data_IF_843679573450
#
_entry.id   IF_843679573450
#
_cell.length_a   1.000
_cell.length_b   1.000
_cell.length_c   1.000
_cell.angle_alpha   90.00
_cell.angle_beta   90.00
_cell.angle_gamma   90.00
#
_symmetry.space_group_name_H-M   'P 1'
#
loop_
_entity.id
_entity.type
_entity.pdbx_description
1 polymer ?
#
# COMPACT_ATOMS: atom_id res chain seq x y z
N UNK A 1 -40.85 82.38 -24.87
CA UNK A 1 -41.93 81.75 -25.03
C UNK A 1 -41.59 80.44 -24.80
N UNK A 2 -41.94 79.24 -23.87
CA UNK A 2 -41.73 78.09 -23.69
C UNK A 2 -40.23 77.18 -24.18
N UNK A 3 -39.26 76.70 -22.72
CA UNK A 3 -39.88 75.87 -21.79
C UNK A 3 -39.98 74.23 -23.29
N UNK A 4 -38.97 73.18 -22.87
CA UNK A 4 -39.25 72.07 -22.61
C UNK A 4 -37.69 71.40 -22.41
N UNK A 5 -37.73 71.21 -21.04
CA UNK A 5 -36.68 70.55 -20.25
C UNK A 5 -37.00 69.03 -20.03
N UNK A 6 -36.49 68.24 -21.25
CA UNK A 6 -36.85 67.00 -21.46
C UNK A 6 -35.81 66.15 -19.94
N UNK A 7 -36.53 65.70 -18.72
CA UNK A 7 -35.98 64.76 -17.75
C UNK A 7 -35.64 63.83 -18.49
N UNK A 8 -33.85 63.29 -18.23
CA UNK A 8 -33.47 62.45 -18.50
C UNK A 8 -33.15 61.02 -17.18
N UNK A 9 -34.35 61.27 -16.30
CA UNK A 9 -34.66 60.47 -15.42
C UNK A 9 -34.13 58.77 -15.81
N UNK A 10 -33.74 58.45 -16.16
CA UNK A 10 -33.42 56.33 -15.94
C UNK A 10 -33.23 56.33 -15.21
N UNK A 11 -33.87 55.05 -14.15
CA UNK A 11 -33.97 54.79 -13.17
C UNK A 11 -33.18 54.21 -12.71
N UNK A 12 -32.02 54.86 -11.75
CA UNK A 12 -30.95 54.32 -10.72
C UNK A 12 -31.55 53.18 -10.01
N UNK A 13 -32.74 52.40 -10.35
CA UNK A 13 -33.06 51.79 -8.95
C UNK A 13 -33.01 49.98 -9.84
N UNK A 14 -31.87 49.61 -10.45
CA UNK A 14 -31.85 48.09 -11.27
C UNK A 14 -30.52 47.12 -10.35
N UNK A 15 -29.61 48.42 -9.38
CA UNK A 15 -27.96 47.76 -8.80
C UNK A 15 -28.58 47.32 -7.48
N UNK A 16 -29.83 47.38 -7.01
CA UNK A 16 -29.56 47.00 -5.51
C UNK A 16 -29.96 45.24 -5.15
N UNK A 17 -30.34 44.40 -6.63
CA UNK A 17 -31.09 43.54 -6.25
C UNK A 17 -30.02 42.00 -6.46
N UNK A 18 -28.85 42.71 -6.75
CA UNK A 18 -27.58 41.66 -7.51
C UNK A 18 -26.64 41.21 -6.72
N UNK A 19 -26.61 41.42 -5.09
CA UNK A 19 -25.41 41.04 -4.23
C UNK A 19 -25.75 40.04 -3.76
N UNK A 20 -26.82 40.16 -2.94
CA UNK A 20 -27.95 38.49 -2.38
C UNK A 20 -28.06 37.66 -2.93
N UNK A 21 -28.18 37.04 -4.34
CA UNK A 21 -28.74 36.07 -5.06
C UNK A 21 -27.78 35.14 -5.21
N UNK A 22 -26.06 35.75 -5.59
CA UNK A 22 -25.12 35.11 -5.82
C UNK A 22 -24.16 34.63 -4.88
N UNK A 23 -24.13 35.43 -3.57
CA UNK A 23 -23.83 34.36 -2.10
C UNK A 23 -24.52 33.55 -1.82
N UNK A 24 -26.11 33.00 -2.28
CA UNK A 24 -26.55 32.23 -2.20
C UNK A 24 -26.09 31.14 -3.05
N UNK A 25 -26.25 31.09 -4.14
CA UNK A 25 -25.52 30.54 -5.49
C UNK A 25 -24.22 29.85 -4.72
N UNK A 26 -22.76 30.68 -4.25
CA UNK A 26 -21.86 30.34 -3.54
C UNK A 26 -22.14 29.43 -2.53
N UNK A 27 -23.22 29.97 -1.81
CA UNK A 27 -22.98 28.76 -0.45
C UNK A 27 -23.28 27.74 -0.98
N UNK A 28 -24.51 28.09 -1.47
CA UNK A 28 -25.52 26.27 -2.28
C UNK A 28 -24.35 25.56 -3.34
N UNK A 29 -23.35 25.43 -3.93
CA UNK A 29 -22.20 25.05 -3.86
C UNK A 29 -21.15 24.65 -3.57
N UNK A 30 -20.69 25.42 -2.47
CA UNK A 30 -19.81 25.35 -1.48
C UNK A 30 -20.75 24.15 -0.44
N UNK A 31 -22.08 23.83 -0.22
CA UNK A 31 -22.73 23.22 1.08
C UNK A 31 -22.74 22.01 0.28
N UNK A 32 -23.05 22.09 -1.37
CA UNK A 32 -23.28 20.73 -2.07
C UNK A 32 -21.94 19.84 -2.11
N UNK A 33 -20.73 20.46 -1.79
CA UNK A 33 -19.62 19.92 -2.24
C UNK A 33 -19.18 19.64 -0.87
N UNK A 34 -19.43 20.43 0.45
CA UNK A 34 -18.96 19.91 1.43
C UNK A 34 -19.80 18.75 2.34
N UNK A 35 -20.79 18.83 1.84
CA UNK A 35 -21.67 17.85 2.52
C UNK A 35 -22.06 16.53 1.34
N UNK A 36 -21.61 16.68 0.48
CA UNK A 36 -21.56 15.06 -0.22
C UNK A 36 -21.14 13.84 0.25
N UNK A 37 -22.47 13.39 -0.02
CA UNK A 37 -22.42 11.43 1.12
C UNK A 37 -21.27 10.52 0.27
N UNK A 38 -20.32 9.88 0.88
CA UNK A 38 -19.81 8.62 0.68
C UNK A 38 -20.81 8.02 -0.35
N UNK A 39 -20.08 7.18 -1.33
CA UNK A 39 -20.94 5.98 -2.20
C UNK A 39 -21.48 4.94 -1.02
N UNK A 40 -22.93 4.40 -0.71
CA UNK A 40 -23.51 3.66 0.27
C UNK A 40 -22.16 2.26 0.14
N UNK A 41 -21.89 1.81 -0.60
CA UNK A 41 -21.53 0.25 -1.48
C UNK A 41 -20.03 0.48 -2.16
N UNK A 42 -19.50 1.27 -1.46
CA UNK A 42 -17.83 1.57 -2.34
C UNK A 42 -16.97 0.28 -1.98
N UNK A 43 -16.40 0.23 -3.66
CA UNK A 43 -15.11 -0.57 -2.77
C UNK A 43 -13.66 0.00 -2.30
N UNK A 44 -12.82 -0.57 -2.50
CA UNK A 44 -11.11 0.09 -1.96
C UNK A 44 -11.12 1.54 -2.47
N UNK A 45 -10.60 2.79 -1.69
CA UNK A 45 -10.37 3.85 -1.89
C UNK A 45 -8.88 3.63 -2.52
N UNK A 46 -7.91 2.92 -2.29
CA UNK A 46 -6.69 2.53 -3.08
C UNK A 46 -6.90 1.10 -2.54
N UNK A 47 -5.40 0.48 -3.51
CA UNK A 47 -5.19 -0.80 -3.89
C UNK A 47 -4.14 -0.91 -3.71
N UNK A 48 -2.94 -1.93 -2.88
CA UNK A 48 -1.79 -1.93 -3.18
C UNK A 48 -1.90 -3.53 -4.15
N UNK A 49 -1.15 -3.67 -4.75
CA UNK A 49 -1.16 -5.39 -5.18
C UNK A 49 0.30 -5.77 -4.90
N UNK A 50 0.80 -6.96 -4.73
CA UNK A 50 2.02 -7.13 -4.26
C UNK A 50 1.99 -9.06 -4.84
N UNK A 51 2.69 -8.94 -5.98
CA UNK A 51 2.70 -10.37 -6.79
C UNK A 51 3.31 -11.44 -6.15
N UNK A 52 3.29 -12.74 -5.44
CA UNK A 52 3.92 -13.46 -4.77
C UNK A 52 5.22 -13.67 -5.39
N UNK A 53 5.82 -13.78 -6.65
CA UNK A 53 6.59 -14.12 -7.10
C UNK A 53 7.95 -13.16 -6.74
N UNK A 54 7.59 -11.96 -6.60
CA UNK A 54 8.65 -10.57 -6.40
C UNK A 54 8.43 -10.58 -4.79
N UNK A 55 7.77 -10.69 -4.30
CA UNK A 55 7.67 -11.31 -3.01
C UNK A 55 8.80 -12.24 -2.38
N UNK A 56 8.46 -13.33 -2.98
CA UNK A 56 9.42 -14.76 -2.52
C UNK A 56 10.85 -14.51 -3.11
N UNK A 57 11.27 -13.55 -3.97
CA UNK A 57 12.11 -13.53 -4.64
C UNK A 57 13.02 -12.52 -3.46
N UNK A 58 11.97 -11.62 -3.29
CA UNK A 58 13.27 -10.31 -2.13
C UNK A 58 12.90 -11.31 -0.76
N UNK A 59 12.32 -12.41 -0.14
CA UNK A 59 12.84 -13.41 1.10
C UNK A 59 13.64 -14.19 0.57
N UNK A 60 14.22 -14.87 -0.76
CA UNK A 60 14.88 -15.11 -0.97
C UNK A 60 16.79 -14.76 -1.31
N UNK A 61 16.59 -13.19 -1.46
CA UNK A 61 17.22 -12.61 -1.57
C UNK A 61 18.04 -12.19 -0.43
N UNK A 62 17.11 -12.15 0.84
CA UNK A 62 17.11 -11.22 1.95
C UNK A 62 17.70 -12.36 3.25
N UNK A 63 17.62 -14.24 2.23
CA UNK A 63 18.05 -15.43 3.26
C UNK A 63 19.34 -15.17 2.66
N UNK A 64 19.69 -14.87 1.34
CA UNK A 64 21.06 -15.73 1.46
C UNK A 64 22.06 -14.56 1.58
N UNK A 65 21.53 -13.74 1.33
CA UNK A 65 22.09 -12.25 2.28
C UNK A 65 22.54 -12.43 4.48
N UNK A 66 21.65 -13.37 4.60
CA UNK A 66 21.57 -13.26 5.79
C UNK A 66 21.02 -14.19 6.41
N UNK A 67 21.65 -15.50 6.49
CA UNK A 67 21.43 -16.77 6.72
C UNK A 67 21.01 -16.95 7.67
N UNK A 68 19.49 -17.46 8.31
CA UNK A 68 18.75 -17.81 9.67
C UNK A 68 19.22 -18.74 10.35
N UNK A 69 20.04 -19.06 11.18
CA UNK A 69 20.33 -20.27 12.02
C UNK A 69 19.76 -20.28 13.17
N UNK A 70 19.78 -21.47 13.56
CA UNK A 70 19.25 -21.88 14.97
C UNK A 70 20.00 -23.39 15.61
N UNK A 71 20.53 -23.44 16.71
CA UNK A 71 21.23 -24.23 17.29
C UNK A 71 19.67 -25.44 17.79
N UNK A 72 19.87 -26.65 17.48
CA UNK A 72 18.67 -27.42 18.17
C UNK A 72 18.84 -28.20 18.96
N UNK A 73 18.37 -28.53 19.85
CA UNK A 73 18.81 -29.72 20.99
C UNK A 73 19.29 -30.85 20.73
N UNK A 74 19.84 -31.68 21.03
CA UNK A 74 20.78 -33.44 20.70
C UNK A 74 19.27 -33.65 21.22
N UNK A 75 18.29 -34.65 21.10
CA UNK A 75 17.07 -35.67 21.29
C UNK A 75 18.16 -36.48 22.31
N UNK A 76 17.69 -37.24 23.58
CA UNK A 76 17.98 -38.73 23.48
C UNK A 76 17.52 -39.70 23.29
N UNK A 77 18.36 -40.33 21.86
CA UNK A 77 17.84 -41.43 21.15
C UNK A 77 17.30 -42.85 22.51
N UNK A 78 17.71 -43.26 23.69
CA UNK A 78 17.34 -44.14 23.90
C UNK A 78 18.36 -44.79 24.66
N UNK A 79 18.66 -45.92 25.26
CA UNK A 79 20.10 -46.37 26.34
C UNK A 79 20.81 -46.61 25.35
N UNK A 80 21.74 -46.53 24.48
CA UNK A 80 22.56 -46.69 23.89
C UNK A 80 23.24 -44.95 23.71
N UNK A 81 24.24 -44.78 24.27
CA UNK A 81 25.25 -43.43 24.30
C UNK A 81 25.64 -43.65 22.63
N UNK A 82 24.44 -42.73 22.15
CA UNK A 82 24.48 -42.00 20.74
C UNK A 82 25.57 -40.60 21.62
N UNK A 83 26.47 -39.93 20.75
CA UNK A 83 27.15 -38.83 21.05
C UNK A 83 26.41 -38.03 19.47
N UNK A 84 25.41 -37.38 19.85
CA UNK A 84 24.82 -36.39 19.05
C UNK A 84 25.61 -35.13 18.29
N UNK A 85 26.46 -34.83 17.53
CA UNK A 85 26.84 -33.86 17.63
C UNK A 85 25.49 -32.67 17.50
N UNK A 86 26.22 -31.13 17.49
CA UNK A 86 25.49 -30.03 17.20
C UNK A 86 25.04 -30.01 16.23
N UNK A 87 23.33 -29.88 16.43
CA UNK A 87 22.34 -29.96 15.33
C UNK A 87 22.33 -28.47 15.08
N UNK A 88 22.16 -27.90 13.68
CA UNK A 88 21.30 -26.48 13.39
C UNK A 88 20.50 -26.61 12.33
N UNK A 89 19.43 -25.98 12.41
CA UNK A 89 18.87 -25.35 11.55
C UNK A 89 18.64 -24.20 11.07
N UNK A 90 18.80 -24.07 9.72
CA UNK A 90 19.20 -23.25 8.66
C UNK A 90 17.70 -22.94 7.43
N UNK A 91 17.34 -21.55 7.69
CA UNK A 91 15.97 -21.20 6.97
C UNK A 91 16.61 -21.22 5.41
N UNK A 92 16.20 -21.99 4.34
CA UNK A 92 16.50 -22.49 3.68
C UNK A 92 15.47 -21.78 2.43
N UNK A 93 14.01 -21.40 2.70
CA UNK A 93 13.08 -20.76 1.86
C UNK A 93 12.02 -20.51 2.87
N UNK A 94 11.51 -19.36 2.20
CA UNK A 94 10.33 -18.88 3.00
C UNK A 94 9.79 -18.26 1.39
N UNK A 95 8.24 -18.65 1.06
CA UNK A 95 7.58 -18.45 0.44
C UNK A 95 5.84 -18.02 1.24
N UNK A 96 5.34 -17.06 0.24
CA UNK A 96 4.28 -16.11 0.33
C UNK A 96 3.41 -17.17 -0.84
N UNK A 97 2.29 -17.35 -0.33
CA UNK A 97 0.87 -18.07 -0.89
C UNK A 97 -0.31 -17.75 -0.13
N UNK A 98 -1.37 -18.09 -0.99
CA UNK A 98 -2.51 -17.91 -0.70
C UNK A 98 -3.18 -18.51 0.66
N UNK A 99 -3.42 -17.59 1.46
CA UNK A 99 -4.02 -18.02 2.71
C UNK A 99 -5.44 -18.08 2.78
N UNK A 100 -6.49 -18.88 3.91
CA UNK A 100 -7.67 -18.19 4.13
C UNK A 100 -8.06 -16.47 3.45
N UNK A 101 -9.53 -16.63 3.42
CA UNK A 101 -9.79 -14.77 3.88
C UNK A 101 -9.37 -14.20 4.59
N UNK A 102 -8.70 -13.23 4.37
CA UNK A 102 -8.17 -12.00 5.72
C UNK A 102 -7.08 -12.31 5.85
N UNK A 103 -6.46 -13.99 5.74
CA UNK A 103 -5.21 -14.02 5.73
C UNK A 103 -4.16 -14.75 4.91
N UNK A 104 -2.54 -14.65 4.79
CA UNK A 104 -1.23 -15.05 4.05
C UNK A 104 -0.72 -16.20 4.93
N UNK A 105 -0.19 -16.79 3.60
CA UNK A 105 0.02 -17.79 4.13
C UNK A 105 1.40 -18.17 3.75
N UNK A 106 2.58 -18.32 4.42
CA UNK A 106 3.53 -18.68 4.40
C UNK A 106 4.31 -20.07 4.19
N UNK A 107 4.94 -20.78 3.61
CA UNK A 107 5.50 -21.85 3.46
C UNK A 107 7.25 -21.39 3.94
N UNK A 108 7.56 -22.34 4.94
CA UNK A 108 8.98 -22.09 5.32
C UNK A 108 9.50 -23.41 5.12
N UNK A 109 10.91 -23.53 4.62
CA UNK A 109 11.66 -24.72 4.11
C UNK A 109 12.49 -24.69 5.25
N UNK A 110 12.96 -25.13 6.40
CA UNK A 110 14.01 -25.55 7.68
C UNK A 110 14.91 -27.18 7.31
N UNK A 111 16.34 -26.45 6.95
CA UNK A 111 17.00 -27.26 6.59
C UNK A 111 17.80 -27.69 7.95
N UNK A 112 17.75 -29.12 8.47
CA UNK A 112 18.46 -29.72 9.51
C UNK A 112 19.35 -30.10 9.26
N UNK A 113 20.66 -29.79 10.02
CA UNK A 113 22.51 -30.40 9.62
C UNK A 113 22.96 -30.87 10.80
N UNK A 114 23.95 -31.55 10.86
CA UNK A 114 24.96 -31.65 12.07
C UNK A 114 26.11 -31.22 10.85
N UNK A 115 27.47 -31.09 11.24
CA UNK A 115 28.73 -31.18 11.07
C UNK A 115 29.41 -31.58 9.77
N UNK A 116 28.63 -32.95 9.75
CA UNK A 116 29.12 -33.46 7.84
C UNK A 116 28.17 -33.58 6.92
N UNK A 117 27.00 -33.53 7.45
CA UNK A 117 25.82 -33.32 6.56
C UNK A 117 24.61 -33.05 6.59
N UNK A 118 23.58 -33.07 5.67
CA UNK A 118 22.03 -32.77 6.18
C UNK A 118 21.62 -33.75 6.80
N UNK A 119 20.93 -33.61 8.03
CA UNK A 119 20.11 -34.74 8.66
C UNK A 119 18.67 -35.27 8.11
N UNK A 120 17.85 -33.58 8.31
CA UNK A 120 16.61 -33.81 7.60
C UNK A 120 15.85 -32.17 6.77
N UNK A 121 14.89 -32.21 5.97
CA UNK A 121 13.98 -31.48 6.09
C UNK A 121 13.02 -31.27 6.81
N UNK A 122 12.52 -29.72 7.15
CA UNK A 122 11.42 -29.57 7.94
C UNK A 122 10.75 -28.51 6.87
N UNK A 123 9.26 -28.88 7.04
CA UNK A 123 8.03 -27.94 6.20
C UNK A 123 7.31 -27.24 7.32
N UNK A 124 6.83 -26.00 7.58
CA UNK A 124 6.47 -24.92 8.43
C UNK A 124 5.40 -24.33 7.55
N UNK A 125 4.01 -24.68 7.95
CA UNK A 125 3.27 -23.62 7.26
C UNK A 125 2.21 -22.44 8.64
N UNK A 126 2.25 -21.62 8.49
CA UNK A 126 2.48 -20.33 9.09
C UNK A 126 0.96 -19.38 8.12
N UNK A 127 -0.32 -19.59 8.88
CA UNK A 127 -1.11 -18.46 8.61
C UNK A 127 -1.41 -17.20 9.38
N UNK A 128 -0.95 -16.07 8.93
CA UNK A 128 -0.85 -14.88 9.34
C UNK A 128 -1.93 -13.87 8.73
N UNK A 129 -2.26 -13.00 10.02
CA UNK A 129 -3.86 -11.97 9.91
C UNK A 129 -3.27 -11.18 10.31
N UNK A 130 -2.54 -10.19 9.09
CA UNK A 130 -2.07 -9.07 8.94
C UNK A 130 -3.03 -7.75 10.28
N UNK A 131 -2.18 -7.25 10.46
CA UNK A 131 -2.84 -6.17 11.11
C UNK A 131 -2.54 -4.50 11.31
N UNK A 132 -3.26 -3.49 11.43
CA UNK A 132 -2.70 -2.43 11.21
C UNK A 132 -2.54 -1.60 12.66
N UNK A 133 -0.96 -1.39 12.54
CA UNK A 133 -0.22 -0.64 13.92
C UNK A 133 -0.57 0.47 13.61
N UNK A 134 -1.52 1.69 14.96
CA UNK A 134 -1.39 2.93 15.15
C UNK A 134 -0.82 3.17 16.19
N UNK A 135 0.38 3.97 16.18
CA UNK A 135 1.57 4.65 17.29
C UNK A 135 1.73 5.84 16.97
N UNK A 136 1.97 7.03 17.70
CA UNK A 136 2.49 7.94 17.52
C UNK A 136 2.20 8.90 16.54
N UNK A 137 0.75 8.44 16.32
CA UNK A 137 0.03 9.18 14.73
C UNK A 137 0.91 8.56 13.69
N UNK A 138 0.99 7.00 13.38
CA UNK A 138 1.57 6.64 12.04
C UNK A 138 1.11 5.69 12.11
N UNK A 139 0.26 4.89 10.87
CA UNK A 139 0.24 3.90 11.03
C UNK A 139 0.71 3.08 9.94
N UNK A 140 1.03 1.84 10.21
CA UNK A 140 1.94 0.54 9.56
C UNK A 140 0.51 -0.54 9.42
N UNK A 141 1.09 -0.83 8.17
CA UNK A 141 0.09 -2.43 8.02
C UNK A 141 1.62 -3.33 8.57
N UNK A 142 1.60 -4.43 9.19
CA UNK A 142 2.39 -5.12 9.80
C UNK A 142 1.68 -6.34 8.86
N UNK A 143 2.65 -7.14 8.36
CA UNK A 143 2.39 -8.70 8.05
C UNK A 143 3.38 -9.27 8.54
N UNK A 144 3.30 -10.29 9.56
CA UNK A 144 4.54 -11.15 9.85
C UNK A 144 4.25 -11.90 11.06
N UNK A 145 5.44 -13.12 11.15
CA UNK A 145 5.02 -13.92 12.32
C UNK A 145 5.07 -13.17 13.55
N UNK A 146 4.37 -13.72 14.21
CA UNK A 146 4.23 -13.53 15.81
C UNK A 146 4.13 -15.72 16.43
N UNK A 147 4.56 -15.66 17.43
CA UNK A 147 4.28 -17.40 18.34
C UNK A 147 3.11 -17.55 17.99
N UNK A 148 1.70 -16.51 18.36
CA UNK A 148 0.37 -17.00 17.90
C UNK A 148 -0.53 -16.92 16.66
N UNK A 149 0.51 -16.80 15.80
CA UNK A 149 0.20 -17.19 14.15
C UNK A 149 0.32 -18.03 13.85
N UNK A 150 1.28 -19.30 14.09
CA UNK A 150 1.38 -20.60 13.82
C UNK A 150 -0.10 -21.33 13.54
N UNK A 151 -0.10 -22.26 12.77
CA UNK A 151 -1.38 -22.85 12.52
C UNK A 151 -0.48 -23.95 12.79
N UNK A 152 0.26 -25.23 12.15
CA UNK A 152 0.51 -26.06 11.98
C UNK A 152 2.29 -26.06 11.23
N UNK A 153 2.86 -26.62 11.87
CA UNK A 153 4.47 -26.75 11.95
C UNK A 153 4.54 -28.66 11.55
N UNK A 154 4.37 -28.99 10.43
CA UNK A 154 4.18 -30.33 9.58
C UNK A 154 5.69 -30.58 9.36
N UNK A 155 6.73 -31.81 9.84
CA UNK A 155 7.98 -32.19 9.23
C UNK A 155 7.29 -33.20 7.93
N UNK A 156 7.56 -32.46 6.89
CA UNK A 156 7.21 -33.37 6.09
C UNK A 156 8.90 -34.38 5.81
N UNK A 157 8.66 -35.73 6.73
CA UNK A 157 10.05 -36.57 6.04
C UNK A 157 9.73 -37.07 5.30
N UNK A 158 10.19 -36.69 3.85
CA UNK A 158 10.04 -37.22 2.47
C UNK A 158 11.06 -38.86 2.60
N UNK A 159 10.80 -39.65 1.80
CA UNK A 159 11.46 -40.66 1.40
C UNK A 159 13.28 -40.60 1.59
N UNK A 160 13.91 -39.61 0.94
CA UNK A 160 14.99 -38.87 1.29
C UNK A 160 15.25 -38.47 2.53
N UNK A 161 14.36 -38.12 3.43
CA UNK A 161 14.83 -37.14 4.64
C UNK A 161 14.86 -38.75 5.49
N UNK A 162 14.35 -39.69 5.59
CA UNK A 162 14.31 -40.23 5.88
C UNK A 162 15.27 -41.87 6.07
N UNK A 163 15.67 -41.59 4.66
CA UNK A 163 17.15 -42.25 4.18
C UNK A 163 18.45 -41.08 5.22
N UNK A 164 18.21 -40.14 5.34
CA UNK A 164 19.10 -39.21 5.26
C UNK A 164 19.06 -39.41 7.06
N UNK A 165 18.13 -39.65 7.78
CA UNK A 165 18.12 -39.28 9.27
C UNK A 165 18.83 -40.73 9.55
N UNK A 166 18.23 -41.63 8.45
CA UNK A 166 18.98 -43.35 8.73
C UNK A 166 20.44 -43.20 8.62
N UNK A 167 21.25 -42.61 7.68
CA UNK A 167 22.48 -42.11 7.78
C UNK A 167 23.10 -41.56 8.94
N UNK A 168 22.25 -40.43 9.31
CA UNK A 168 22.83 -39.53 10.53
C UNK A 168 23.12 -40.36 11.54
N UNK A 169 21.94 -40.98 12.02
CA UNK A 169 21.47 -42.24 13.17
C UNK A 169 23.02 -43.06 13.36
N UNK A 170 23.00 -43.14 12.16
CA UNK A 170 24.31 -44.91 11.79
C UNK A 170 25.99 -43.70 12.19
N UNK A 171 25.64 -42.95 11.60
CA UNK A 171 27.21 -42.26 11.85
C UNK A 171 27.39 -41.18 13.21
N UNK A 172 26.11 -41.40 14.15
CA UNK A 172 26.50 -41.18 15.19
C UNK A 172 26.94 -41.89 16.56
N UNK A 173 26.49 -43.29 15.74
CA UNK A 173 26.77 -44.52 16.60
C UNK A 173 28.64 -44.38 16.28
N UNK A 174 29.18 -44.86 18.03
CA UNK A 174 30.44 -45.44 18.02
C UNK A 174 30.83 -46.28 16.52
N UNK A 175 32.15 -45.99 15.70
CA UNK A 175 32.74 -46.61 14.81
C UNK A 175 32.86 -47.74 14.84
N UNK A 176 32.50 -48.35 15.86
CA UNK A 176 32.72 -50.17 16.70
C UNK A 176 31.26 -50.90 15.81
N UNK A 177 29.95 -50.10 16.76
CA UNK A 177 28.99 -50.66 15.74
C UNK A 177 28.16 -49.90 14.03
N UNK A 178 28.92 -49.18 13.67
CA UNK A 178 28.36 -48.26 12.69
C UNK A 178 28.36 -49.34 11.63
N UNK A 179 27.28 -49.70 10.92
CA UNK A 179 26.85 -50.67 9.74
C UNK A 179 26.33 -51.99 10.21
N UNK A 180 26.43 -51.92 11.64
CA UNK A 180 25.70 -53.68 12.41
C UNK A 180 24.69 -52.94 13.36
N UNK A 181 24.17 -51.95 13.37
CA UNK A 181 22.46 -51.42 14.22
C UNK A 181 21.92 -52.39 13.59
N UNK A 182 20.95 -52.89 14.27
CA UNK A 182 19.98 -53.96 13.72
C UNK A 182 18.69 -52.61 13.20
N UNK A 183 17.59 -53.04 12.30
CA UNK A 183 17.33 -51.96 11.41
C UNK A 183 16.24 -51.82 12.27
N UNK A 184 16.03 -52.36 13.49
CA UNK A 184 14.27 -52.24 14.46
C UNK A 184 15.26 -50.92 15.10
N UNK A 185 16.26 -50.94 15.50
CA UNK A 185 16.85 -50.13 16.70
C UNK A 185 17.37 -48.54 15.99
N UNK A 186 17.63 -48.82 14.39
CA UNK A 186 17.88 -47.51 13.52
C UNK A 186 16.49 -46.97 13.69
N UNK A 187 15.08 -47.96 13.10
CA UNK A 187 13.43 -47.77 13.21
C UNK A 187 13.41 -47.04 14.62
N UNK A 188 13.26 -47.13 15.64
CA UNK A 188 13.34 -46.91 16.96
C UNK A 188 14.09 -45.10 17.08
N UNK A 189 15.14 -45.02 16.70
CA UNK A 189 15.95 -43.92 17.16
C UNK A 189 15.55 -42.63 15.78
N UNK A 190 15.36 -43.08 14.51
CA UNK A 190 14.69 -42.27 13.29
C UNK A 190 13.24 -42.13 14.38
N UNK A 191 12.58 -42.82 14.47
CA UNK A 191 11.04 -42.40 15.41
C UNK A 191 11.24 -41.63 16.34
N UNK A 192 11.82 -41.74 17.10
CA UNK A 192 12.46 -40.47 18.57
C UNK A 192 12.65 -39.42 17.94
N UNK A 193 13.76 -39.31 16.77
CA UNK A 193 14.63 -38.15 16.15
C UNK A 193 13.69 -37.26 15.77
N UNK A 194 11.94 -37.69 14.75
CA UNK A 194 11.20 -37.99 14.50
C UNK A 194 10.23 -36.65 15.30
N UNK A 195 10.00 -37.61 16.68
CA UNK A 195 9.00 -37.56 17.41
C UNK A 195 9.60 -35.77 18.19
N UNK A 196 11.10 -36.30 18.51
CA UNK A 196 11.83 -34.62 19.30
C UNK A 196 11.57 -33.89 18.18
N UNK A 197 12.09 -33.76 16.98
CA UNK A 197 11.51 -32.79 15.79
C UNK A 197 9.90 -32.14 15.56
N UNK A 198 9.03 -33.11 16.21
CA UNK A 198 7.99 -32.74 16.18
C UNK A 198 7.18 -31.86 17.30
N UNK A 199 8.35 -32.26 18.35
CA UNK A 199 7.91 -31.90 19.90
C UNK A 199 8.64 -30.69 20.35
N UNK A 200 9.80 -31.53 21.17
CA UNK A 200 10.77 -30.00 21.80
C UNK A 200 11.12 -28.85 20.67
N UNK A 201 11.52 -29.63 19.85
CA UNK A 201 12.56 -28.82 18.59
C UNK A 201 11.44 -27.77 18.43
N UNK A 202 10.38 -27.75 18.14
CA UNK A 202 8.81 -27.28 17.67
C UNK A 202 8.52 -26.18 18.45
N UNK A 203 8.90 -26.17 19.76
CA UNK A 203 8.82 -25.04 20.90
C UNK A 203 9.85 -24.30 20.57
N UNK A 204 10.98 -25.13 20.56
CA UNK A 204 11.97 -24.21 20.77
C UNK A 204 12.06 -23.08 19.06
N UNK A 205 11.63 -23.62 17.98
CA UNK A 205 11.82 -23.21 16.49
C UNK A 205 10.62 -22.12 16.54
N UNK A 206 9.23 -22.42 17.24
CA UNK A 206 8.67 -21.89 17.48
C UNK A 206 8.82 -20.38 18.12
N UNK A 207 9.81 -20.79 19.33
CA UNK A 207 9.67 -19.75 20.67
C UNK A 207 10.82 -18.82 19.63
N UNK A 208 12.20 -19.04 19.11
CA UNK A 208 13.19 -18.69 18.55
C UNK A 208 13.49 -18.40 16.91
N UNK A 209 13.05 -19.39 16.63
CA UNK A 209 12.87 -19.21 14.13
C UNK A 209 11.80 -18.36 14.09
N UNK A 210 10.72 -18.79 14.62
CA UNK A 210 9.44 -17.90 14.19
C UNK A 210 9.80 -16.38 14.44
N UNK A 211 10.36 -16.35 15.86
CA UNK A 211 10.46 -14.67 16.47
C UNK A 211 11.48 -14.04 15.63
N UNK A 212 12.70 -14.93 15.05
CA UNK A 212 13.38 -13.94 14.11
C UNK A 212 13.28 -13.84 12.83
N UNK A 213 12.39 -15.52 12.04
CA UNK A 213 12.04 -15.03 10.64
C UNK A 213 10.88 -13.69 10.99
N UNK A 214 9.93 -13.72 12.12
CA UNK A 214 8.78 -13.02 12.36
C UNK A 214 9.15 -11.67 12.35
N UNK A 215 10.64 -11.13 12.77
CA UNK A 215 10.96 -9.97 12.61
C UNK A 215 11.61 -9.86 10.89
N UNK A 216 12.60 -10.48 10.69
CA UNK A 216 12.51 -10.66 9.10
C UNK A 216 12.08 -10.50 7.82
N UNK A 217 10.51 -11.49 7.79
CA UNK A 217 9.37 -11.39 6.93
C UNK A 217 8.38 -10.36 7.87
N UNK A 218 8.52 -9.43 8.80
CA UNK A 218 7.87 -8.69 9.19
C UNK A 218 8.08 -7.09 7.61
N UNK A 219 7.04 -7.56 7.24
CA UNK A 219 6.96 -6.28 6.04
C UNK A 219 5.69 -4.79 6.74
N UNK A 220 6.88 -3.87 7.08
CA UNK A 220 6.45 -2.68 7.77
C UNK A 220 6.18 -2.01 6.78
N UNK A 221 4.90 -1.85 6.15
CA UNK A 221 4.02 -0.81 5.37
C UNK A 221 3.86 0.64 5.67
N UNK A 222 4.69 1.12 6.16
CA UNK A 222 4.47 2.80 6.38
C UNK A 222 3.00 3.56 5.57
N UNK A 223 2.29 3.75 6.34
CA UNK A 223 0.99 4.29 5.51
C UNK A 223 1.19 5.68 5.53
N UNK A 224 0.72 6.55 4.02
CA UNK A 224 0.62 8.04 4.38
C UNK A 224 -0.02 8.48 5.77
N UNK A 225 0.46 9.56 6.15
CA UNK A 225 -0.94 10.23 7.34
C UNK A 225 -2.05 10.26 6.49
N UNK A 226 -3.26 9.52 6.22
CA UNK A 226 -4.14 9.88 5.68
C UNK A 226 -5.03 9.25 6.42
N UNK A 227 -6.64 9.41 6.71
CA UNK A 227 -7.51 8.89 6.96
C UNK A 227 -7.73 7.96 6.88
N UNK A 228 -7.65 6.65 7.09
CA UNK A 228 -7.30 5.43 7.19
C UNK A 228 -9.02 4.66 7.84
N UNK A 229 -9.57 4.62 7.39
CA UNK A 229 -10.83 3.98 8.11
C UNK A 229 -10.76 2.58 8.23
N UNK A 230 -10.61 1.62 7.19
CA UNK A 230 -10.23 0.09 7.20
C UNK A 230 -9.27 -0.68 6.33
N UNK A 231 -8.36 -1.07 6.62
CA UNK A 231 -8.01 -2.13 5.59
C UNK A 231 -8.18 -3.64 5.75
N UNK A 232 -8.82 -3.97 4.10
CA UNK A 232 -9.16 -4.86 3.78
C UNK A 232 -7.70 -6.11 3.26
N UNK A 233 -7.50 -6.93 3.95
CA UNK A 233 -6.49 -7.94 3.13
C UNK A 233 -7.12 -9.03 2.39
N UNK A 234 -6.61 -9.52 1.27
CA UNK A 234 -7.08 -10.78 0.49
C UNK A 234 -5.68 -11.31 -0.19
N UNK A 235 -5.61 -12.64 -0.05
CA UNK A 235 -5.11 -13.50 -1.04
C UNK A 235 -5.38 -13.64 -2.04
N UNK A 236 -4.52 -14.18 -3.31
CA UNK A 236 -5.44 -14.52 -4.68
C UNK A 236 -4.23 -15.25 -4.84
N UNK A 237 -4.30 -16.28 -6.05
CA UNK A 237 -3.64 -17.99 -5.82
C UNK A 237 -2.19 -16.97 -6.81
N UNK A 238 -1.85 -15.54 -6.76
CA UNK A 238 -0.63 -15.43 -7.30
C UNK A 238 -0.37 -14.01 -6.61
N UNK A 239 -1.43 -12.81 -6.34
CA UNK A 239 -1.07 -12.04 -5.67
C UNK A 239 -1.63 -11.45 -3.94
N UNK A 240 -0.86 -10.61 -3.47
CA UNK A 240 -1.30 -10.37 -2.08
C UNK A 240 -2.28 -8.70 -2.46
N UNK A 241 -3.30 -8.79 -1.71
CA UNK A 241 -3.55 -7.73 -2.34
C UNK A 241 -4.68 -7.02 -0.83
N UNK A 242 -3.62 -5.59 -1.17
CA UNK A 242 -4.29 -4.83 0.32
C UNK A 242 -5.24 -3.57 -0.42
N UNK A 243 -6.34 -3.53 0.41
CA UNK A 243 -7.11 -2.75 -0.46
C UNK A 243 -7.49 -2.15 1.10
N UNK A 244 -7.61 -0.61 1.18
CA UNK A 244 -7.72 0.45 2.18
C UNK A 244 -9.03 1.32 1.70
N UNK A 245 -9.68 1.50 2.40
CA UNK A 245 -10.66 2.28 2.92
C UNK A 245 -10.55 3.59 4.17
N UNK A 246 -10.74 4.88 3.10
CA UNK A 246 -10.45 6.02 3.79
C UNK A 246 -11.98 6.70 4.80
N UNK A 247 -12.19 7.60 5.57
CA UNK A 247 -13.05 7.94 6.33
C UNK A 247 -13.21 9.68 5.54
N UNK A 248 -12.59 9.60 3.83
CA UNK A 248 -12.95 10.71 3.27
C UNK A 248 -14.25 10.19 2.27
N UNK A 249 -15.08 11.09 2.28
CA UNK A 249 -16.27 11.33 1.61
C UNK A 249 -16.20 10.82 -0.17
N UNK A 250 -15.01 9.65 -0.48
CA UNK A 250 -14.94 8.95 -1.60
C UNK A 250 -16.51 8.86 -2.26
N UNK A 251 -16.70 8.98 -3.24
CA UNK A 251 -18.01 8.17 -3.92
C UNK A 251 -17.85 7.44 -4.73
N UNK A 252 -16.92 7.29 -5.45
CA UNK A 252 -16.90 6.01 -6.22
C UNK A 252 -15.24 4.92 -5.85
N UNK A 253 -15.03 4.11 -4.96
CA UNK A 253 -13.98 3.25 -4.95
C UNK A 253 -13.43 2.52 -6.43
N UNK A 254 -12.85 1.86 -6.31
CA UNK A 254 -11.79 0.88 -6.90
C UNK A 254 -13.01 -0.41 -7.25
N UNK A 255 -12.92 -0.39 -8.73
CA UNK A 255 -13.56 -1.98 -8.62
C UNK A 255 -12.73 -3.00 -7.93
N UNK A 256 -13.03 -4.40 -8.33
CA UNK A 256 -12.47 -5.80 -7.63
C UNK A 256 -11.17 -5.90 -8.18
N UNK A 257 -10.16 -6.82 -7.63
CA UNK A 257 -8.91 -6.66 -8.21
C UNK A 257 -8.89 -7.84 -9.08
N UNK A 258 -7.74 -7.09 -9.89
CA UNK A 258 -7.77 -8.29 -11.50
C UNK A 258 -6.54 -9.64 -10.88
N UNK A 259 -6.52 -10.58 -11.04
CA UNK A 259 -5.62 -11.50 -10.56
C UNK A 259 -4.06 -11.37 -11.58
N UNK A 260 -3.96 -10.96 -12.60
CA UNK A 260 -2.96 -10.91 -13.72
C UNK A 260 -1.77 -9.45 -13.64
N UNK A 261 -1.49 -9.25 -12.02
CA UNK A 261 -0.62 -8.13 -12.25
C UNK A 261 0.48 -8.94 -11.70
N UNK A 262 1.47 -8.59 -12.84
CA UNK A 262 3.03 -8.87 -12.88
C UNK A 262 3.70 -8.50 -11.92
N UNK A 263 3.60 -7.08 -11.70
CA UNK A 263 4.78 -6.48 -10.51
C UNK A 263 3.67 -5.59 -9.78
N UNK A 264 4.24 -4.69 -8.81
CA UNK A 264 3.71 -4.43 -7.82
C UNK A 264 3.25 -3.14 -8.24
N UNK A 265 1.77 -3.08 -7.32
CA UNK A 265 1.27 -1.90 -8.11
C UNK A 265 -0.13 -1.23 -7.10
N UNK A 266 0.50 0.41 -7.05
CA UNK A 266 -0.79 1.21 -6.35
C UNK A 266 -2.07 1.84 -7.13
N UNK A 267 -2.89 1.48 -7.25
CA UNK A 267 -4.27 2.09 -7.92
C UNK A 267 -4.64 2.82 -6.89
N UNK A 268 -5.35 4.07 -7.28
CA UNK A 268 -5.83 5.31 -6.35
C UNK A 268 -7.14 5.52 -7.14
N UNK A 269 -8.82 5.30 -6.44
CA UNK A 269 -9.69 5.63 -7.37
C UNK A 269 -9.28 7.40 -7.42
N UNK A 270 -10.09 7.80 -8.70
CA UNK A 270 -10.45 9.17 -9.03
C UNK A 270 -10.69 9.84 -7.82
N UNK A 271 -11.62 9.45 -7.53
CA UNK A 271 -12.25 10.29 -6.34
C UNK A 271 -11.46 10.33 -4.97
N UNK A 272 -11.07 9.32 -4.58
CA UNK A 272 -10.32 9.08 -3.19
C UNK A 272 -8.85 10.07 -3.75
N UNK A 273 -8.50 10.21 -5.07
CA UNK A 273 -7.74 11.51 -5.60
C UNK A 273 -7.93 12.71 -4.96
N UNK A 274 -9.27 13.16 -5.62
CA UNK A 274 -9.83 14.45 -5.41
C UNK A 274 -10.37 14.80 -4.22
N UNK A 275 -10.31 13.69 -2.90
CA UNK A 275 -10.66 13.79 -1.74
C UNK A 275 -9.35 14.16 -0.81
N UNK A 276 -8.27 13.56 -1.22
CA UNK A 276 -7.11 13.08 -0.59
C UNK A 276 -6.50 14.76 -0.93
N UNK A 277 -6.93 15.47 -2.55
CA UNK A 277 -6.26 16.57 -2.43
C UNK A 277 -6.67 17.75 -1.84
N UNK A 278 -8.31 17.70 -1.06
CA UNK A 278 -9.11 18.64 0.06
C UNK A 278 -8.55 18.12 1.09
N UNK A 279 -8.49 16.81 1.55
CA UNK A 279 -7.63 16.77 3.40
C UNK A 279 -6.61 17.32 3.18
N UNK A 280 -5.65 17.24 2.07
CA UNK A 280 -4.04 17.75 2.02
C UNK A 280 -4.25 19.49 2.28
N UNK A 281 -5.38 20.20 1.93
CA UNK A 281 -5.25 21.58 1.65
C UNK A 281 -5.95 21.74 3.19
N UNK A 282 -6.72 20.90 3.52
CA UNK A 282 -7.58 21.28 5.16
C UNK A 282 -6.51 21.11 6.28
N UNK A 283 -5.48 20.28 6.06
CA UNK A 283 -4.63 19.62 7.03
C UNK A 283 -3.14 20.57 6.77
N UNK A 284 -3.31 21.28 5.95
CA UNK A 284 -1.96 22.46 5.44
C UNK A 284 -1.03 21.49 5.26
N UNK A 285 -1.11 19.92 4.63
CA UNK A 285 0.27 19.75 3.62
C UNK A 285 0.00 20.28 1.87
N UNK A 286 -1.31 21.31 1.91
CA UNK A 286 -0.87 21.88 0.43
C UNK A 286 -1.64 23.11 0.59
N UNK A 287 -1.12 24.13 -0.03
CA UNK A 287 -1.34 25.72 0.22
C UNK A 287 -2.70 25.81 0.28
N UNK A 288 -3.56 26.14 1.08
CA UNK A 288 -5.08 26.37 1.50
C UNK A 288 -5.53 27.72 0.72
N UNK A 289 -4.97 28.63 0.60
CA UNK A 289 -4.88 30.25 -0.05
C UNK A 289 -4.40 30.16 -1.25
N UNK A 290 -4.98 31.24 -2.35
CA UNK A 290 -4.06 31.14 -3.60
C UNK A 290 -5.22 32.84 -3.58
N UNK A 291 -3.99 33.62 -4.52
CA UNK A 291 -4.82 34.85 -5.37
C UNK A 291 -5.32 34.71 -6.21
N UNK A 292 -5.75 36.10 -6.97
CA UNK A 292 -6.48 35.89 -8.06
C UNK A 292 -6.11 35.81 -9.21
N UNK A 293 -4.23 35.29 -9.23
CA UNK A 293 -3.70 35.12 -10.37
C UNK A 293 -3.44 33.59 -9.97
N UNK A 294 -4.27 33.17 -9.53
CA UNK A 294 -3.90 31.56 -8.46
C UNK A 294 -2.59 31.34 -8.14
N UNK A 295 -1.87 32.12 -7.66
CA UNK A 295 -0.22 32.30 -7.07
C UNK A 295 -1.12 31.37 -5.35
N UNK A 296 -0.33 30.58 -4.63
CA UNK A 296 -0.21 30.35 -3.57
C UNK A 296 0.10 31.54 -2.78
N UNK A 297 -0.47 31.90 -1.55
CA UNK A 297 -0.26 32.75 -0.73
C UNK A 297 -1.17 32.75 0.30
N UNK A 298 -0.54 32.66 1.62
CA UNK A 298 -1.16 33.14 3.15
C UNK A 298 -2.51 34.20 2.90
N UNK A 299 -2.47 35.05 2.36
CA UNK A 299 -3.33 36.18 2.21
C UNK A 299 -4.36 36.15 0.90
N UNK A 300 -4.27 34.70 0.08
CA UNK A 300 -4.93 34.57 -1.23
C UNK A 300 -6.63 34.45 -0.42
N UNK A 301 -7.28 34.95 -1.52
CA UNK A 301 -8.63 35.41 -1.29
C UNK A 301 -9.49 33.72 -1.84
N UNK A 302 -8.60 33.31 -2.33
CA UNK A 302 -9.51 31.84 -3.10
C UNK A 302 -8.81 30.74 -2.26
N UNK A 303 -9.56 29.63 -2.43
CA UNK A 303 -9.65 28.33 -1.59
C UNK A 303 -10.34 27.29 -2.72
N UNK A 304 -9.00 26.64 -3.11
CA UNK A 304 -9.13 25.33 -4.31
C UNK A 304 -10.03 24.34 -3.62
N UNK A 305 -11.34 23.78 -4.31
CA UNK A 305 -11.66 22.63 -3.90
C UNK A 305 -11.69 20.99 -4.95
N UNK A 306 -11.35 20.05 -4.82
CA UNK A 306 -11.54 19.16 -5.78
C UNK A 306 -12.98 18.38 -6.00
N UNK A 307 -13.23 17.71 -6.83
CA UNK A 307 -14.40 16.68 -6.96
C UNK A 307 -14.15 15.78 -8.18
N UNK A 308 -14.51 15.05 -8.21
CA UNK A 308 -14.68 13.66 -8.94
C UNK A 308 -15.95 13.15 -9.52
N UNK A 309 -16.21 13.91 -10.91
CA UNK A 309 -17.47 13.33 -11.37
C UNK A 309 -17.33 12.10 -12.49
N UNK A 310 -17.56 11.27 -11.79
CA UNK A 310 -17.30 9.71 -13.07
C UNK A 310 -18.65 9.80 -14.57
N UNK A 311 -19.65 10.72 -14.14
CA UNK A 311 -20.56 10.62 -15.29
C UNK A 311 -19.92 11.26 -16.65
N UNK A 312 -19.01 12.43 -16.09
CA UNK A 312 -18.20 13.36 -16.88
C UNK A 312 -17.01 12.70 -17.38
N UNK A 313 -17.07 11.84 -18.68
CA UNK A 313 -16.03 11.15 -19.21
C UNK A 313 -14.90 12.51 -19.46
N UNK A 314 -15.28 13.58 -20.57
CA UNK A 314 -14.81 14.37 -20.53
C UNK A 314 -13.40 15.10 -19.84
N UNK A 315 -14.31 15.15 -18.66
CA UNK A 315 -13.69 16.47 -17.40
C UNK A 315 -13.95 15.56 -16.14
N UNK A 316 -13.82 14.09 -15.86
CA UNK A 316 -14.00 14.37 -14.64
C UNK A 316 -13.76 14.29 -13.46
N UNK A 317 -12.30 15.36 -13.58
CA UNK A 317 -11.68 16.30 -12.43
C UNK A 317 -12.52 17.31 -12.13
N UNK A 318 -13.22 18.13 -11.70
CA UNK A 318 -13.99 19.36 -11.05
C UNK A 318 -12.58 19.72 -10.36
N UNK A 319 -12.39 21.07 -10.59
CA UNK A 319 -11.78 22.32 -9.81
C UNK A 319 -12.70 23.38 -9.26
N UNK A 320 -13.41 23.45 -8.04
CA UNK A 320 -13.91 24.69 -7.52
C UNK A 320 -13.07 25.71 -6.62
N UNK A 321 -12.70 27.10 -7.08
CA UNK A 321 -11.85 28.18 -6.71
C UNK A 321 -12.90 29.23 -5.53
N UNK A 322 -13.42 28.53 -5.05
CA UNK A 322 -14.20 29.88 -3.86
C UNK A 322 -13.44 30.96 -3.42
N UNK A 323 -13.91 32.08 -3.62
CA UNK A 323 -13.51 33.29 -2.63
C UNK A 323 -13.81 33.08 -1.69
N UNK A 324 -13.37 32.67 -0.32
CA UNK A 324 -13.78 32.31 1.06
C UNK A 324 -13.52 34.09 1.78
N UNK A 325 -12.60 34.60 1.07
CA UNK A 325 -11.93 36.02 1.92
C UNK A 325 -12.61 37.46 1.29
N UNK A 326 -13.21 37.98 1.83
CA UNK A 326 -14.04 39.70 1.13
C UNK A 326 -14.25 39.59 -0.28
N UNK A 327 -15.23 38.51 -0.58
CA UNK A 327 -16.51 38.28 -1.79
C UNK A 327 -16.94 37.18 -1.44
N UNK A 328 -17.89 37.04 -2.70
CA UNK A 328 -18.51 35.58 -3.07
C UNK A 328 -18.49 35.69 -4.15
N UNK A 329 -17.50 34.83 -4.89
CA UNK A 329 -17.07 34.74 -5.87
C UNK A 329 -16.41 33.09 -6.49
N UNK A 330 -17.12 32.44 -7.12
CA UNK A 330 -16.35 30.75 -7.13
C UNK A 330 -16.50 30.81 -8.74
N UNK A 331 -15.40 29.70 -9.38
CA UNK A 331 -15.72 29.06 -10.40
C UNK A 331 -15.51 27.87 -10.21
N UNK A 332 -16.12 27.39 -11.34
CA UNK A 332 -15.68 25.35 -11.75
C UNK A 332 -15.19 24.83 -12.76
N UNK A 333 -14.21 24.43 -12.97
CA UNK A 333 -13.21 23.85 -13.63
C UNK A 333 -13.29 22.45 -14.04
N UNK A 334 -13.67 22.04 -15.18
CA UNK A 334 -13.88 20.80 -15.50
C UNK A 334 -12.32 20.67 -16.50
N UNK A 335 -11.26 19.43 -15.72
CA UNK A 335 -10.42 19.11 -16.41
C UNK A 335 -10.02 17.85 -16.63
N UNK A 336 -9.57 17.37 -17.29
CA UNK A 336 -8.90 15.97 -18.02
C UNK A 336 -7.74 15.63 -17.27
N UNK A 337 -7.01 15.10 -16.64
CA UNK A 337 -5.59 14.68 -16.31
C UNK A 337 -5.05 13.55 -17.16
N UNK A 338 -3.72 14.00 -16.97
CA UNK A 338 -3.06 12.74 -17.60
C UNK A 338 -1.75 12.68 -16.32
N UNK A 339 -1.08 11.41 -16.11
CA UNK A 339 0.19 11.36 -15.27
C UNK A 339 0.71 10.69 -16.30
N UNK A 340 2.49 11.23 -16.39
CA UNK A 340 3.33 10.34 -17.10
C UNK A 340 4.70 10.33 -16.03
N UNK A 341 5.66 9.02 -16.57
CA UNK A 341 6.47 9.04 -15.92
C UNK A 341 7.76 9.44 -16.69
N UNK A 342 8.53 10.54 -16.94
CA UNK A 342 9.54 10.49 -17.63
C UNK A 342 10.92 11.03 -16.97
N UNK A 343 11.52 9.45 -17.11
CA UNK A 343 12.44 9.10 -16.07
C UNK A 343 12.48 8.97 -14.76
N UNK A 344 12.99 9.88 -13.85
CA UNK A 344 12.80 9.47 -12.32
C UNK A 344 11.65 10.62 -11.60
N UNK A 345 10.78 11.07 -12.80
CA UNK A 345 9.89 12.69 -12.57
C UNK A 345 8.78 12.07 -13.28
N UNK A 346 7.91 12.28 -11.89
CA UNK A 346 6.46 11.94 -11.89
C UNK A 346 5.64 13.27 -12.81
N UNK A 347 5.18 13.55 -13.85
CA UNK A 347 4.43 14.40 -14.28
C UNK A 347 3.20 14.68 -14.27
N UNK A 348 2.31 15.55 -13.88
CA UNK A 348 1.03 15.38 -14.01
C UNK A 348 0.84 16.57 -14.50
N UNK A 349 -0.47 16.00 -15.45
CA UNK A 349 -0.83 17.22 -16.57
C UNK A 349 -1.82 17.62 -16.65
N UNK A 350 -2.53 18.56 -16.45
CA UNK A 350 -4.29 19.11 -16.57
C UNK A 350 -4.36 19.52 -18.27
N UNK A 351 -4.77 18.75 -18.79
CA UNK A 351 -5.37 18.79 -20.35
C UNK A 351 -6.54 19.16 -20.41
N UNK A 352 -7.26 19.81 -21.43
CA UNK A 352 -9.00 19.74 -21.99
C UNK A 352 -9.71 20.38 -21.04
N UNK A 353 -9.21 21.54 -20.27
CA UNK A 353 -9.46 22.78 -19.37
C UNK A 353 -10.86 23.61 -20.02
N UNK A 354 -12.26 23.26 -19.48
CA UNK A 354 -13.27 24.10 -19.60
C UNK A 354 -14.07 24.36 -18.37
N UNK A 355 -14.25 25.97 -18.60
CA UNK A 355 -14.99 26.65 -16.96
C UNK A 355 -16.60 25.95 -17.84
N UNK A 356 -17.00 25.24 -16.76
CA UNK A 356 -18.08 24.96 -16.66
C UNK A 356 -19.32 25.60 -15.83
N UNK A 357 -18.80 26.80 -14.89
CA UNK A 357 -19.72 27.67 -13.58
C UNK A 357 -18.90 28.53 -13.69
N UNK A 358 -19.61 29.69 -13.07
CA UNK A 358 -19.26 30.72 -12.43
C UNK A 358 -19.85 31.35 -11.96
N UNK A 359 -19.70 31.96 -10.81
CA UNK A 359 -20.81 33.24 -10.24
C UNK A 359 -19.54 34.27 -9.50
N UNK A 360 -19.54 35.17 -10.91
CA UNK A 360 -18.46 36.07 -10.12
C UNK A 360 -19.34 37.52 -11.00
N UNK A 361 -18.76 38.67 -10.42
CA UNK A 361 -18.81 39.93 -11.18
C UNK A 361 -17.99 39.59 -12.63
N UNK A 362 -19.18 39.74 -13.88
CA UNK A 362 -18.60 39.17 -14.88
C UNK A 362 -18.04 40.60 -16.00
N UNK A 363 -17.33 41.91 -15.57
CA UNK A 363 -16.44 42.47 -15.60
C UNK A 363 -14.83 42.33 -15.57
N UNK A 364 -15.32 42.12 -14.39
CA UNK A 364 -13.63 42.33 -13.60
C UNK A 364 -12.83 40.62 -13.86
N UNK A 365 -13.66 39.64 -13.60
CA UNK A 365 -13.00 38.54 -13.15
C UNK A 365 -13.29 37.10 -14.47
N UNK A 366 -14.42 37.84 -14.98
CA UNK A 366 -14.08 37.02 -16.43
C UNK A 366 -12.63 37.36 -17.73
N UNK A 367 -11.69 38.69 -17.57
CA UNK A 367 -10.93 39.08 -18.22
C UNK A 367 -9.97 38.81 -17.39
N UNK A 368 -9.68 38.65 -16.29
CA UNK A 368 -7.98 37.59 -15.62
C UNK A 368 -7.91 36.76 -15.52
N UNK A 369 -9.20 35.52 -16.33
CA UNK A 369 -9.18 34.44 -15.83
C UNK A 369 -9.38 33.97 -17.08
N UNK A 370 -9.81 34.60 -18.21
CA UNK A 370 -10.14 34.03 -20.06
C UNK A 370 -8.36 34.33 -20.34
N UNK A 371 -7.95 35.58 -19.70
CA UNK A 371 -6.25 35.29 -19.92
C UNK A 371 -5.66 34.18 -19.17
N UNK A 372 -5.92 33.63 -18.05
CA UNK A 372 -5.10 32.46 -17.66
C UNK A 372 -5.25 31.32 -18.35
N UNK A 373 -6.71 31.36 -18.74
CA UNK A 373 -7.32 30.20 -19.71
C UNK A 373 -6.47 30.21 -21.26
N UNK A 374 -7.07 31.02 -21.80
CA UNK A 374 -6.55 31.35 -23.01
C UNK A 374 -5.21 31.30 -23.50
N UNK A 375 -4.48 32.16 -22.50
CA UNK A 375 -2.98 32.29 -22.40
C UNK A 375 -2.01 31.45 -22.27
N UNK A 376 -2.70 30.81 -21.44
CA UNK A 376 -2.29 29.62 -20.22
C UNK A 376 -2.21 27.92 -20.80
N UNK A 377 -1.98 27.69 -22.31
CA UNK A 377 -2.19 26.56 -23.01
C UNK A 377 -0.59 26.04 -22.16
N UNK A 378 0.19 26.07 -21.40
CA UNK A 378 0.97 25.64 -20.99
C UNK A 378 0.50 24.09 -20.05
N UNK A 379 0.78 23.12 -20.58
CA UNK A 379 0.58 22.19 -19.61
C UNK A 379 0.86 22.48 -18.24
N UNK A 380 0.47 22.25 -17.63
CA UNK A 380 1.01 22.79 -15.83
C UNK A 380 1.01 21.39 -15.62
N UNK A 381 2.68 20.92 -15.80
CA UNK A 381 3.46 19.79 -15.27
C UNK A 381 3.84 20.09 -13.51
N UNK A 382 3.19 19.15 -13.07
CA UNK A 382 4.30 19.32 -11.27
C UNK A 382 4.96 18.31 -11.53
N UNK A 383 6.50 17.90 -10.96
CA UNK A 383 7.48 17.52 -10.64
C UNK A 383 7.47 16.47 -10.08
N UNK A 384 7.42 15.59 -9.50
CA UNK A 384 7.89 14.65 -8.23
C UNK A 384 8.69 13.91 -8.32
N UNK A 385 9.51 13.26 -7.15
CA UNK A 385 10.55 12.21 -7.00
C UNK A 385 9.64 10.86 -7.36
N UNK A 386 10.07 9.91 -8.20
CA UNK A 386 9.22 8.61 -8.27
C UNK A 386 9.53 7.72 -7.15
N UNK A 387 10.01 8.33 -6.59
CA UNK A 387 10.94 7.20 -5.24
C UNK A 387 10.49 7.10 -3.75
N UNK A 388 9.98 5.79 -2.91
CA UNK A 388 9.58 6.28 -1.40
C UNK A 388 10.34 4.58 -0.73
N UNK A 389 11.01 5.11 0.42
CA UNK A 389 12.01 3.90 1.32
C UNK A 389 10.24 3.18 1.75
N UNK A 390 10.38 1.82 1.68
CA UNK A 390 9.98 0.84 2.32
C UNK A 390 10.75 -0.28 3.14
N UNK A 391 10.60 -0.86 4.64
CA UNK A 391 10.77 -1.36 5.00
C UNK A 391 10.78 -2.65 5.34
N UNK A 392 11.76 -3.58 4.92
CA UNK A 392 11.44 -5.10 5.26
C UNK A 392 12.31 -5.57 6.30
N UNK A 393 12.29 -6.28 7.02
CA UNK A 393 13.18 -7.17 7.87
C UNK A 393 14.20 -6.23 8.67
N UNK A 394 13.47 -4.87 9.22
CA UNK A 394 15.03 -3.81 9.10
C UNK A 394 15.45 -3.17 8.41
N UNK A 395 16.03 -3.48 6.69
CA UNK A 395 15.95 -3.07 6.05
C UNK A 395 15.68 -2.08 4.92
N UNK A 396 15.76 -1.21 4.77
CA UNK A 396 15.11 -0.19 3.96
C UNK A 396 15.71 -0.63 2.50
N UNK A 397 14.67 -1.03 1.55
CA UNK A 397 14.33 -1.11 0.38
C UNK A 397 13.61 0.16 -0.32
N UNK A 398 14.33 0.41 -1.63
CA UNK A 398 13.72 1.51 -2.28
C UNK A 398 12.64 0.68 -3.41
N UNK A 399 11.52 1.91 -3.03
CA UNK A 399 10.52 1.04 -3.83
C UNK A 399 10.62 2.42 -5.23
N UNK A 400 10.43 2.11 -6.72
CA UNK A 400 11.15 3.51 -7.73
C UNK A 400 9.25 2.98 -8.17
N UNK A 401 8.40 4.21 -8.77
CA UNK A 401 7.69 4.34 -9.67
C UNK A 401 8.47 3.64 -10.78
N UNK A 402 7.92 3.03 -11.80
CA UNK A 402 8.27 2.47 -12.97
C UNK A 402 7.51 2.93 -14.27
N UNK A 403 5.99 3.14 -13.88
CA UNK A 403 4.84 3.57 -14.99
C UNK A 403 3.78 4.24 -13.73
N UNK A 404 3.15 5.45 -14.74
CA UNK A 404 2.05 6.28 -13.88
C UNK A 404 1.30 6.06 -15.12
N UNK A 405 -0.14 5.85 -14.94
CA UNK A 405 -1.05 6.27 -15.95
C UNK A 405 -2.38 6.42 -15.20
N UNK A 406 -3.40 7.05 -15.97
CA UNK A 406 -4.76 7.22 -15.78
C UNK A 406 -5.86 6.07 -16.51
N UNK A 407 -6.27 5.15 -16.08
CA UNK A 407 -6.44 4.23 -16.34
C UNK A 407 -8.59 4.18 -16.12
N UNK A 408 -8.91 4.53 -17.20
CA UNK A 408 -10.57 4.35 -16.89
C UNK A 408 -10.32 5.85 -15.71
N UNK A 409 -11.24 5.46 -14.73
CA UNK A 409 -10.99 6.81 -13.74
C UNK A 409 -10.03 6.40 -12.76
N UNK A 410 -9.42 5.47 -12.66
CA UNK A 410 -8.38 5.44 -11.43
C UNK A 410 -6.88 5.68 -12.11
N UNK A 411 -5.79 6.20 -11.18
CA UNK A 411 -4.53 6.20 -11.26
C UNK A 411 -4.21 5.48 -10.43
N UNK A 412 -3.26 4.60 -11.60
CA UNK A 412 -2.71 3.52 -11.39
C UNK A 412 -1.23 3.79 -11.34
N UNK A 413 -0.25 3.36 -10.29
CA UNK A 413 1.49 3.84 -10.16
C UNK A 413 2.04 1.96 -10.38
N UNK A 414 2.66 1.52 -11.32
CA UNK A 414 3.78 0.23 -11.08
C UNK A 414 4.80 0.32 -10.36
N UNK A 415 5.33 0.06 -9.63
CA UNK A 415 6.47 -0.11 -9.01
C UNK A 415 7.40 -1.09 -8.96
N UNK A 416 8.97 -0.96 -8.51
CA UNK A 416 9.82 -1.84 -8.63
C UNK A 416 10.58 -1.62 -7.68
N UNK A 417 10.87 -2.92 -6.71
CA UNK A 417 11.84 -2.83 -4.99
C UNK A 417 13.10 -2.70 -5.66
N UNK A 418 13.88 -2.04 -5.19
CA UNK A 418 15.27 -2.55 -5.56
C UNK A 418 16.11 -2.59 -3.59
N UNK A 419 17.05 -3.50 -3.70
CA UNK A 419 17.96 -3.46 -2.70
C UNK A 419 18.54 -2.37 -2.47
N UNK A 420 18.78 -1.38 -1.91
CA UNK A 420 19.93 -0.12 -1.32
C UNK A 420 21.75 -0.98 -1.74
N UNK A 421 21.97 -0.88 -2.76
CA UNK A 421 23.77 -0.96 -2.94
C UNK A 421 24.44 -0.12 -2.12
N UNK A 422 24.94 -0.75 -0.81
CA UNK A 422 25.85 -0.63 -0.18
C UNK A 422 26.93 1.02 -0.22
#
# INVERSE_FOLDING_TARGET
>A
MLKVLFALVLPLALVTSGCGSRCKEVHSARDALANRAAGAQRGADVRVTIPFERANALFAETLTATPLKIALPAPSLGPIEITIPEIAGTVREVRLLAGAAGKVRFSITVEVRDAAAEVALLAVIAEVEPRLERSNGKTALIIGFGPENLISVRPELTAEATTSLDDAVSRWGPEKIRGKVPRVILDAATSKLGQHLTGEAYELVRGTLLKRLGELTRLHLRLPDVPIAKVDLRSTTTLLVVDLVTDLPVRRGLPPARDDATDMAVVMSGSAVAELANWSIDHGHAPRWYTRSLTPSPSGEFRPRFDYVAADRAHPFKVYAFQDRGGCSYFKVGVRAQVALTGDTLTFTALDRELEASAANPVIEAAAWVKYFLTGSIDRSKQLAAHTQLTVGGRALETRVVSATIVDDDVRFSLKLSVPVP
#
